data_IF_657135453271
#
_entry.id   IF_657135453271
#
_cell.length_a   1.000
_cell.length_b   1.000
_cell.length_c   1.000
_cell.angle_alpha   90.00
_cell.angle_beta   90.00
_cell.angle_gamma   90.00
#
_symmetry.space_group_name_H-M   'P 1'
#
loop_
_entity.id
_entity.type
_entity.pdbx_description
1 polymer ?
#
# COMPACT_ATOMS: atom_id res chain seq x y z
N UNK A 1 -15.44 4.82 26.30
CA UNK A 1 -15.59 3.78 26.23
C UNK A 1 -14.60 3.36 24.62
N UNK A 2 -13.65 2.62 24.42
CA UNK A 2 -13.19 1.93 23.42
C UNK A 2 -13.54 0.58 23.10
N UNK A 3 -13.69 0.85 21.68
CA UNK A 3 -14.04 -0.83 21.33
C UNK A 3 -12.69 -1.27 20.89
N UNK A 4 -12.50 -2.57 21.53
CA UNK A 4 -11.26 -3.78 21.19
C UNK A 4 -11.20 -3.40 19.51
N UNK A 5 -12.37 -3.83 18.51
CA UNK A 5 -12.50 -3.81 17.26
C UNK A 5 -11.34 -2.54 16.67
N UNK A 6 -11.81 -1.70 17.32
CA UNK A 6 -10.95 -0.45 16.62
C UNK A 6 -9.15 -0.23 17.32
N UNK A 7 -8.94 -1.02 17.95
CA UNK A 7 -7.51 -1.07 18.66
C UNK A 7 -7.02 -2.19 17.67
N UNK A 8 -7.80 -3.39 17.31
CA UNK A 8 -7.35 -4.33 16.59
C UNK A 8 -7.40 -3.60 14.98
N UNK A 9 -7.78 -2.66 14.67
CA UNK A 9 -8.05 -2.01 13.23
C UNK A 9 -6.52 -0.98 13.80
N UNK A 10 -6.22 -1.27 14.51
CA UNK A 10 -4.82 -0.48 14.52
C UNK A 10 -3.69 -1.18 14.45
N UNK A 11 -3.69 -2.59 14.68
CA UNK A 11 -2.31 -2.90 14.44
C UNK A 11 -2.69 -4.44 13.46
N UNK A 12 -3.66 -3.99 12.46
CA UNK A 12 -3.72 -5.18 11.36
C UNK A 12 -3.12 -4.56 10.10
N UNK A 13 -3.48 -4.72 8.89
CA UNK A 13 -3.36 -4.28 7.77
C UNK A 13 -4.12 -4.49 6.82
N UNK A 14 -4.45 -3.98 5.60
CA UNK A 14 -5.33 -4.47 4.59
C UNK A 14 -4.72 -5.08 3.68
N UNK A 15 -4.66 -6.07 2.63
CA UNK A 15 -4.37 -7.14 1.72
C UNK A 15 -4.93 -6.49 0.98
N UNK A 16 -3.85 -6.37 -0.28
CA UNK A 16 -4.76 -5.76 -1.75
C UNK A 16 -4.07 -6.46 -2.91
N UNK A 17 -4.62 -7.46 -3.42
CA UNK A 17 -4.02 -8.13 -4.68
C UNK A 17 -3.53 -6.90 -5.73
N UNK A 18 -2.31 -7.03 -6.30
CA UNK A 18 -2.21 -6.32 -7.55
C UNK A 18 -1.71 -7.14 -8.40
N UNK A 19 -1.94 -6.55 -9.11
CA UNK A 19 -1.33 -7.37 -10.85
C UNK A 19 -1.76 -6.19 -11.89
N UNK A 20 -0.19 -5.64 -12.24
CA UNK A 20 -0.22 -4.14 -13.35
C UNK A 20 0.62 -4.25 -13.78
N UNK A 21 1.07 -3.73 -14.97
CA UNK A 21 1.41 -4.22 -16.32
C UNK A 21 2.14 -2.52 -16.46
N UNK A 22 3.89 -1.97 -15.99
CA UNK A 22 4.19 -1.07 -16.76
C UNK A 22 4.98 -1.25 -17.88
N UNK A 23 5.11 -0.20 -18.51
CA UNK A 23 5.80 -0.10 -19.96
C UNK A 23 6.44 -1.86 -20.24
N UNK A 24 4.85 -2.92 -20.35
CA UNK A 24 5.00 -3.59 -20.77
C UNK A 24 5.50 -4.95 -19.89
N UNK A 25 5.87 -4.09 -18.69
CA UNK A 25 6.73 -5.14 -17.28
C UNK A 25 5.56 -5.34 -16.62
N UNK A 26 5.14 -6.79 -16.06
CA UNK A 26 3.96 -7.11 -15.40
C UNK A 26 4.67 -7.26 -13.51
N UNK A 27 4.00 -6.50 -12.84
CA UNK A 27 4.15 -6.86 -11.80
C UNK A 27 2.86 -7.09 -10.52
N UNK A 28 3.00 -8.72 -10.08
CA UNK A 28 1.87 -9.05 -9.27
C UNK A 28 2.07 -9.16 -7.93
N UNK A 29 1.65 -8.96 -7.01
CA UNK A 29 2.05 -9.11 -5.53
C UNK A 29 0.70 -8.80 -5.03
N UNK A 30 0.86 -9.34 -3.68
CA UNK A 30 0.00 -8.95 -2.98
C UNK A 30 0.40 -7.81 -1.42
N UNK A 31 0.22 -6.89 -1.68
CA UNK A 31 0.46 -5.72 -0.76
C UNK A 31 -0.30 -5.62 0.30
N UNK A 32 0.39 -5.24 1.65
CA UNK A 32 0.31 -5.24 2.91
C UNK A 32 0.37 -3.25 2.99
N UNK A 33 -1.00 -3.45 3.31
CA UNK A 33 -1.51 -1.90 3.14
C UNK A 33 -2.09 -1.44 5.08
N UNK A 34 -1.29 -0.19 5.60
CA UNK A 34 -1.80 0.08 7.07
C UNK A 34 -2.84 0.98 6.81
N UNK A 35 -3.69 0.80 7.70
CA UNK A 35 -5.08 1.67 7.72
C UNK A 35 -4.66 2.75 8.81
N UNK A 36 -5.10 3.81 8.11
CA UNK A 36 -5.17 4.85 9.19
C UNK A 36 -6.91 5.70 9.18
N UNK A 37 -6.56 6.73 10.03
CA UNK A 37 -7.76 6.96 10.47
C UNK A 37 -7.69 8.70 9.74
N UNK A 38 -8.79 8.90 9.34
CA UNK A 38 -9.18 10.01 8.85
C UNK A 38 -8.31 11.20 8.68
N UNK A 39 -8.02 11.60 9.73
CA UNK A 39 -7.13 12.74 10.32
C UNK A 39 -5.86 12.43 9.91
N UNK A 40 -5.21 11.20 10.07
CA UNK A 40 -3.74 10.86 9.55
C UNK A 40 -3.79 11.01 7.73
N UNK A 41 -4.74 10.32 7.39
CA UNK A 41 -5.20 10.31 5.70
C UNK A 41 -4.86 11.46 5.35
N UNK A 42 -5.64 12.54 6.04
CA UNK A 42 -5.91 14.16 5.67
C UNK A 42 -4.33 14.48 5.30
N UNK A 43 -3.92 13.95 6.66
CA UNK A 43 -2.13 15.01 6.98
C UNK A 43 -1.51 14.24 5.76
N UNK A 44 -1.50 13.24 5.48
CA UNK A 44 -0.47 12.54 4.48
C UNK A 44 -0.88 13.13 2.97
N UNK A 45 -2.39 13.03 2.62
CA UNK A 45 -2.83 13.75 1.51
C UNK A 45 -2.99 15.19 0.89
N UNK A 46 -3.76 15.79 2.39
CA UNK A 46 -4.00 17.37 1.96
C UNK A 46 -2.58 18.12 2.59
N UNK A 47 -1.70 17.97 2.57
CA UNK A 47 -0.26 18.44 2.69
C UNK A 47 0.24 19.23 1.24
N UNK A 48 0.25 20.46 1.53
CA UNK A 48 1.11 21.03 -0.09
C UNK A 48 2.23 20.47 0.35
N UNK A 49 2.37 19.92 -1.32
CA UNK A 49 3.56 18.94 -1.41
C UNK A 49 3.51 17.67 -1.18
N UNK A 50 2.45 16.73 -0.97
CA UNK A 50 2.02 16.33 -0.70
C UNK A 50 2.87 15.34 -2.09
N UNK A 51 3.78 13.89 -1.89
CA UNK A 51 3.30 13.11 -3.12
C UNK A 51 3.18 12.06 -2.91
N UNK A 52 3.21 11.16 -3.64
CA UNK A 52 2.92 9.82 -4.54
C UNK A 52 3.54 8.91 -3.41
N UNK A 53 5.29 9.59 -3.56
CA UNK A 53 6.24 8.50 -2.53
C UNK A 53 6.06 8.32 -1.01
N UNK A 54 5.67 9.84 -0.71
CA UNK A 54 5.52 9.66 0.78
C UNK A 54 4.19 8.89 1.31
N UNK A 55 3.53 8.72 0.48
CA UNK A 55 1.96 8.02 0.61
C UNK A 55 2.40 6.61 0.57
N UNK A 56 3.13 6.66 -0.28
CA UNK A 56 3.62 4.82 -0.18
C UNK A 56 4.35 4.37 0.78
N UNK A 57 5.39 5.09 1.14
CA UNK A 57 6.44 4.78 2.55
C UNK A 57 5.43 4.87 3.75
N UNK A 58 4.63 5.41 3.59
CA UNK A 58 4.35 5.23 5.37
C UNK A 58 2.88 4.00 5.29
N UNK A 59 2.35 4.12 3.95
CA UNK A 59 1.18 3.37 4.37
C UNK A 59 1.55 1.67 3.61
N UNK A 60 2.46 1.58 2.78
CA UNK A 60 3.12 0.28 2.15
C UNK A 60 3.90 -0.53 2.98
N UNK A 61 3.21 -1.16 3.83
CA UNK A 61 4.52 -1.87 5.10
C UNK A 61 4.54 -3.13 5.06
N UNK A 62 4.19 -3.75 3.88
CA UNK A 62 4.57 -5.33 3.44
C UNK A 62 4.38 -5.64 2.01
N UNK A 63 4.70 -6.87 1.88
CA UNK A 63 3.90 -7.39 0.46
C UNK A 63 3.98 -9.03 0.59
N UNK A 64 3.35 -9.88 -0.21
CA UNK A 64 3.49 -11.33 0.07
C UNK A 64 3.28 -11.72 -1.55
N UNK A 65 3.47 -12.85 -1.84
CA UNK A 65 3.60 -13.62 -3.09
C UNK A 65 3.93 -12.88 -4.20
N UNK A 66 5.43 -12.48 -4.30
CA UNK A 66 6.15 -11.45 -5.25
C UNK A 66 6.86 -12.30 -5.28
N UNK A 67 6.86 -12.85 -6.72
CA UNK A 67 7.92 -13.44 -7.42
C UNK A 67 9.06 -13.09 -8.38
N UNK A 68 9.59 -13.17 -8.45
CA UNK A 68 10.60 -12.55 -9.75
C UNK A 68 11.61 -13.50 -9.92
N UNK A 69 11.77 -13.94 -11.59
CA UNK A 69 12.68 -14.91 -12.05
C UNK A 69 12.37 -16.09 -11.21
N UNK A 70 11.57 -16.61 -10.83
CA UNK A 70 11.12 -18.22 -9.32
C UNK A 70 11.33 -17.78 -7.99
N UNK A 71 11.80 -16.42 -7.96
CA UNK A 71 12.68 -16.63 -6.31
C UNK A 71 11.08 -15.60 -5.93
N UNK A 72 11.00 -15.73 -4.63
CA UNK A 72 10.51 -14.72 -3.91
C UNK A 72 11.08 -13.79 -3.38
N UNK A 73 10.61 -12.16 -3.89
CA UNK A 73 10.95 -11.07 -3.52
C UNK A 73 10.49 -11.09 -1.89
N UNK A 74 11.64 -10.63 -1.04
CA UNK A 74 10.84 -10.43 0.39
C UNK A 74 11.13 -8.86 0.46
N UNK A 75 9.85 -8.51 1.44
CA UNK A 75 9.58 -7.10 1.71
C UNK A 75 10.59 -6.69 2.33
N UNK A 76 11.74 -5.36 1.37
CA UNK A 76 12.86 -4.36 1.85
C UNK A 76 12.67 -2.94 1.61
N UNK A 77 13.07 -2.52 2.21
CA UNK A 77 12.63 -0.77 2.14
C UNK A 77 13.67 -0.23 0.86
N UNK A 78 14.87 -0.90 0.86
CA UNK A 78 15.57 -0.75 -0.80
C UNK A 78 14.97 -1.10 -1.77
N UNK A 79 14.31 -2.00 -1.50
CA UNK A 79 13.37 -3.01 -2.60
C UNK A 79 12.66 -1.97 -3.14
N UNK A 80 11.47 -1.51 -2.27
CA UNK A 80 10.69 -0.50 -2.47
C UNK A 80 10.95 0.91 -2.83
N UNK A 81 11.86 1.25 -2.57
CA UNK A 81 12.77 2.47 -3.15
C UNK A 81 13.27 2.46 -4.53
N UNK A 82 13.42 1.18 -5.10
CA UNK A 82 13.63 0.93 -6.46
C UNK A 82 12.28 0.73 -7.27
N UNK A 83 11.77 0.81 -6.27
CA UNK A 83 10.22 0.95 -7.10
C UNK A 83 9.29 2.15 -7.44
N UNK A 84 9.82 2.71 -6.40
CA UNK A 84 9.30 4.03 -6.26
C UNK A 84 10.21 5.08 -7.43
N UNK A 85 11.32 4.78 -7.91
CA UNK A 85 12.27 5.41 -8.76
C UNK A 85 11.48 5.97 -10.08
N UNK A 86 10.16 4.85 -10.32
CA UNK A 86 9.29 4.83 -11.33
C UNK A 86 8.11 5.42 -11.30
N UNK A 87 8.02 6.67 -11.82
CA UNK A 87 6.40 7.85 -11.42
C UNK A 87 5.09 6.97 -11.45
N UNK A 88 5.09 6.01 -12.46
CA UNK A 88 3.85 5.34 -13.24
C UNK A 88 3.91 4.11 -11.66
N UNK A 89 4.61 3.75 -11.76
CA UNK A 89 4.75 2.48 -10.13
C UNK A 89 4.23 3.19 -8.74
N UNK A 90 5.02 4.10 -8.79
CA UNK A 90 4.43 4.97 -7.64
C UNK A 90 3.02 5.63 -7.03
N UNK A 91 2.81 5.94 -8.89
CA UNK A 91 1.40 6.37 -8.47
C UNK A 91 0.39 5.39 -8.87
N UNK A 92 0.58 3.99 -9.12
CA UNK A 92 -0.18 2.93 -8.98
C UNK A 92 -0.06 2.38 -7.71
N UNK A 93 0.66 2.57 -7.18
CA UNK A 93 0.88 1.85 -5.49
C UNK A 93 -0.06 2.91 -4.52
N UNK A 94 0.71 4.67 -5.03
CA UNK A 94 -0.47 5.42 -4.33
C UNK A 94 -1.64 5.60 -4.45
N UNK A 95 -2.19 5.11 -5.39
CA UNK A 95 -3.86 4.78 -5.34
C UNK A 95 -4.21 3.78 -4.87
N UNK A 96 -3.32 2.58 -5.32
CA UNK A 96 -3.66 1.43 -4.33
C UNK A 96 -4.06 1.80 -2.57
N UNK A 97 -2.81 2.39 -1.88
CA UNK A 97 -2.86 2.42 -0.62
C UNK A 97 -4.16 3.53 0.13
N UNK A 98 -4.30 4.78 -1.01
CA UNK A 98 -5.73 5.22 -0.56
C UNK A 98 -7.09 4.61 -0.61
N UNK A 99 -7.22 4.11 -2.30
CA UNK A 99 -8.13 3.16 -1.97
C UNK A 99 -8.46 2.20 -0.84
N UNK A 100 -7.64 1.46 -0.14
CA UNK A 100 -7.63 0.33 0.72
C UNK A 100 -8.43 1.22 2.10
N UNK A 101 -7.79 2.57 1.88
CA UNK A 101 -8.59 3.11 3.33
C UNK A 101 -10.35 2.83 3.38
N UNK A 102 -10.64 2.48 2.17
CA UNK A 102 -12.23 3.17 1.96
C UNK A 102 -13.19 1.77 2.08
N UNK A 103 -12.10 0.78 1.66
CA UNK A 103 -12.76 -0.37 1.08
C UNK A 103 -13.20 -1.38 1.92
N UNK A 104 -14.28 -1.69 2.20
CA UNK A 104 -15.20 -2.58 3.11
C UNK A 104 -15.52 -3.69 2.37
N UNK A 105 -15.63 -4.76 3.00
CA UNK A 105 -15.68 -5.87 2.45
C UNK A 105 -17.52 -6.28 3.28
N UNK A 106 -18.34 -6.53 2.13
CA UNK A 106 -19.44 -6.97 3.12
C UNK A 106 -19.45 -8.59 2.95
N UNK A 107 -19.99 -9.07 3.58
CA UNK A 107 -20.20 -10.64 3.91
C UNK A 107 -21.78 -11.43 3.98
N UNK A 108 -22.15 -11.88 2.15
CA UNK A 108 -23.73 -12.25 2.36
C UNK A 108 -23.62 -13.90 3.04
#
# INVERSE_FOLDING_TARGET
MKLKLLEELKNTSAEAPLNFTFAGVQFKFTAKIKIVDEQTLEELTGKQGANDKEIVRDLLIGWDEFVDEGKQVPFATDTLEEMLAYPGITARLSVECINAQYRVQEKN
#
